data_IF_712531321818
#
_entry.id   IF_712531321818
#
_cell.length_a   1.000
_cell.length_b   1.000
_cell.length_c   1.000
_cell.angle_alpha   90.00
_cell.angle_beta   90.00
_cell.angle_gamma   90.00
#
_symmetry.space_group_name_H-M   'P 1'
#
loop_
_entity.id
_entity.type
_entity.pdbx_description
1 polymer ?
#
# COMPACT_ATOMS: atom_id res chain seq x y z
N UNK A 1 -3.14 -8.60 14.69
CA UNK A 1 -2.75 -9.82 13.61
C UNK A 1 -3.12 -11.18 14.59
N UNK A 2 -3.33 -12.08 13.43
CA UNK A 2 -2.78 -13.78 13.85
C UNK A 2 -1.51 -13.82 14.26
N UNK A 3 -1.13 -13.38 13.14
CA UNK A 3 0.84 -13.90 13.03
C UNK A 3 1.97 -12.65 13.74
N UNK A 4 1.97 -12.19 14.68
CA UNK A 4 2.75 -11.33 15.02
C UNK A 4 3.76 -10.90 14.17
N UNK A 5 4.59 -11.89 13.95
CA UNK A 5 6.04 -11.95 13.41
C UNK A 5 5.93 -11.14 12.34
N UNK A 6 4.29 -10.82 11.32
CA UNK A 6 4.35 -10.50 10.46
C UNK A 6 3.95 -8.95 10.61
N UNK A 7 3.50 -8.96 11.67
CA UNK A 7 2.96 -7.32 11.58
C UNK A 7 3.87 -6.03 11.95
N UNK A 8 3.89 -4.73 11.48
CA UNK A 8 4.69 -4.16 11.03
C UNK A 8 4.20 -2.79 11.77
N UNK A 9 4.92 -2.04 12.84
CA UNK A 9 4.69 -1.05 13.50
C UNK A 9 5.54 0.25 12.96
N UNK A 10 6.14 -0.09 12.47
CA UNK A 10 7.23 1.25 11.55
C UNK A 10 6.46 1.63 10.50
N UNK A 11 5.91 2.73 11.02
CA UNK A 11 5.11 3.54 10.08
C UNK A 11 5.89 3.63 9.24
N UNK A 12 6.94 4.46 9.27
CA UNK A 12 8.05 5.15 8.08
C UNK A 12 8.49 4.01 7.01
N UNK A 13 8.30 2.57 6.93
CA UNK A 13 8.47 1.50 6.23
C UNK A 13 6.90 1.65 5.73
N UNK A 14 6.43 1.63 6.62
CA UNK A 14 4.62 1.36 6.02
C UNK A 14 4.06 3.04 4.61
N UNK A 15 4.42 3.81 4.60
CA UNK A 15 4.43 5.10 4.62
C UNK A 15 5.43 4.86 3.10
N UNK A 16 6.55 4.47 2.81
CA UNK A 16 7.47 4.06 2.06
C UNK A 16 6.42 3.23 1.12
N UNK A 17 6.15 2.18 1.74
CA UNK A 17 5.16 0.97 0.41
C UNK A 17 4.07 1.67 0.30
N UNK A 18 3.47 2.47 0.60
CA UNK A 18 1.95 3.31 0.38
C UNK A 18 2.49 3.95 -0.57
N UNK A 19 3.43 4.75 -0.50
CA UNK A 19 4.33 5.81 -1.31
C UNK A 19 4.81 5.35 -2.84
N UNK A 20 5.16 3.92 -2.86
CA UNK A 20 5.79 3.31 -3.95
C UNK A 20 4.26 2.89 -4.57
N UNK A 21 3.07 2.22 -4.32
CA UNK A 21 1.71 1.70 -4.70
C UNK A 21 1.12 2.56 -5.75
N UNK A 22 0.92 2.57 -7.03
CA UNK A 22 0.29 3.37 -7.70
C UNK A 22 -1.72 3.21 -7.51
N UNK A 23 -2.14 2.20 -6.90
CA UNK A 23 -3.49 1.88 -7.33
C UNK A 23 -3.21 1.44 -5.89
N UNK A 24 -5.05 1.05 -4.88
CA UNK A 24 -5.31 0.14 -3.58
C UNK A 24 -6.56 0.29 -4.02
N UNK A 25 -7.06 -0.80 -2.90
CA UNK A 25 -8.42 -1.56 -3.36
C UNK A 25 -9.66 -0.63 -2.30
N UNK A 26 -10.55 0.26 -2.49
CA UNK A 26 -11.30 1.05 -1.67
C UNK A 26 -12.83 -0.16 -1.71
N UNK A 27 -12.95 -0.23 -0.49
CA UNK A 27 -14.37 -1.18 0.14
C UNK A 27 -15.30 -0.24 0.72
N UNK A 28 -15.95 -0.68 0.02
CA UNK A 28 -17.33 0.47 0.27
C UNK A 28 -18.62 -0.95 0.62
N UNK A 29 -19.88 -0.44 1.61
CA UNK A 29 -21.41 -1.37 1.07
C UNK A 29 -22.17 -0.14 0.76
N UNK A 30 -22.84 -1.06 -0.32
CA UNK A 30 -23.46 -1.23 -1.09
C UNK A 30 -25.26 -0.68 -0.30
N UNK A 31 -26.22 -0.15 -0.77
CA UNK A 31 -27.28 0.27 -0.15
C UNK A 31 -28.12 -0.89 0.36
N UNK A 32 -27.69 -1.75 -0.89
CA UNK A 32 -28.31 -3.24 -0.72
C UNK A 32 -27.71 -4.72 0.04
N UNK A 33 -26.50 -3.46 1.00
CA UNK A 33 -25.97 -4.65 1.96
C UNK A 33 -24.62 -5.58 1.12
N UNK A 34 -24.54 -5.58 0.12
CA UNK A 34 -23.38 -6.18 -0.60
C UNK A 34 -21.98 -5.38 -0.52
N UNK A 35 -20.45 -5.68 -0.22
CA UNK A 35 -19.24 -5.05 0.01
C UNK A 35 -19.11 -4.94 -1.44
N UNK A 36 -18.53 -3.38 -2.05
CA UNK A 36 -18.09 -3.49 -3.32
C UNK A 36 -16.78 -3.31 -3.19
N UNK A 37 -15.68 -3.50 -4.01
CA UNK A 37 -14.06 -3.08 -4.16
C UNK A 37 -13.95 -2.62 -5.25
N UNK A 38 -13.49 -1.49 -5.31
CA UNK A 38 -12.91 -0.81 -6.56
C UNK A 38 -11.46 -0.26 -5.86
N UNK A 39 -10.86 -0.88 -7.25
CA UNK A 39 -9.47 -0.08 -7.46
C UNK A 39 -9.56 1.68 -8.16
N UNK A 40 -8.43 1.77 -6.95
CA UNK A 40 -8.26 3.63 -7.48
C UNK A 40 -7.06 4.19 -7.54
N UNK A 41 -6.40 4.73 -7.87
CA UNK A 41 -5.54 5.38 -8.10
C UNK A 41 -5.69 6.44 -6.02
N UNK A 42 -4.32 6.64 -5.34
CA UNK A 42 -4.16 6.91 -4.59
C UNK A 42 -2.77 7.90 -3.75
N UNK A 43 -2.93 8.27 -2.59
CA UNK A 43 -2.26 9.01 -2.50
C UNK A 43 -1.99 8.78 -0.74
N UNK A 44 -0.85 8.85 -0.06
CA UNK A 44 -1.18 8.26 1.36
C UNK A 44 0.17 10.19 1.82
N UNK A 45 -0.72 11.14 2.18
CA UNK A 45 -0.19 12.65 2.62
C UNK A 45 -0.43 12.85 3.90
N UNK A 46 0.39 13.21 4.68
CA UNK A 46 -0.09 13.83 6.24
C UNK A 46 -0.97 12.73 7.07
N UNK A 47 -0.81 11.52 7.27
CA UNK A 47 -1.73 10.45 7.67
C UNK A 47 -3.00 10.34 7.43
N UNK A 48 -3.16 10.84 5.81
CA UNK A 48 -4.54 10.60 5.31
C UNK A 48 -4.18 9.79 3.96
N UNK A 49 -5.38 9.46 3.40
CA UNK A 49 -4.97 8.67 2.12
C UNK A 49 -6.13 9.45 1.35
N UNK A 50 -5.29 9.87 0.61
CA UNK A 50 -6.58 10.63 -0.81
C UNK A 50 -7.06 9.92 -1.56
N UNK A 51 -8.43 10.20 -2.46
CA UNK A 51 -8.53 9.66 -3.80
C UNK A 51 -9.08 10.72 -4.48
N UNK A 52 -8.66 10.35 -6.01
CA UNK A 52 -9.81 11.57 -6.96
C UNK A 52 -11.06 10.97 -7.73
N UNK A 53 -11.97 11.35 -8.20
CA UNK A 53 -12.50 10.79 -9.06
C UNK A 53 -13.88 11.55 -9.51
N UNK A 54 -14.66 11.18 -10.30
CA UNK A 54 -16.54 11.77 -10.49
C UNK A 54 -16.89 12.28 -9.55
N UNK A 55 -17.22 13.02 -8.99
CA UNK A 55 -18.10 13.78 -8.16
C UNK A 55 -19.62 13.01 -7.75
N UNK A 56 -19.98 12.22 -8.58
CA UNK A 56 -21.18 10.86 -8.87
C UNK A 56 -20.54 9.54 -8.98
N UNK A 57 -21.49 8.34 -8.97
CA UNK A 57 -21.35 7.38 -9.47
C UNK A 57 -21.55 6.23 -7.95
N UNK A 58 -21.56 4.95 -7.89
CA UNK A 58 -21.88 4.12 -6.70
C UNK A 58 -20.87 4.17 -5.66
N UNK A 59 -19.96 4.86 -5.69
CA UNK A 59 -18.69 5.09 -4.52
C UNK A 59 -19.19 5.85 -4.18
N UNK A 60 -19.63 7.21 -4.42
CA UNK A 60 -20.05 8.23 -3.86
C UNK A 60 -21.24 8.56 -2.97
N UNK A 61 -21.99 7.23 -3.59
CA UNK A 61 -23.52 7.16 -2.85
C UNK A 61 -23.20 6.12 -1.76
N UNK A 62 -22.46 5.23 -1.44
CA UNK A 62 -22.21 4.26 -0.55
C UNK A 62 -21.69 5.49 0.22
N UNK A 63 -20.61 6.41 -0.20
CA UNK A 63 -19.60 6.84 1.11
C UNK A 63 -20.49 7.77 1.79
N UNK A 64 -21.68 8.26 0.89
CA UNK A 64 -22.66 9.86 1.61
C UNK A 64 -23.50 8.30 2.29
N UNK A 65 -23.74 7.39 2.03
CA UNK A 65 -24.55 6.47 3.27
C UNK A 65 -24.28 6.10 4.35
N UNK A 66 -22.41 5.63 4.12
CA UNK A 66 -22.05 5.34 5.22
C UNK A 66 -20.22 5.29 5.04
N UNK A 67 -19.89 6.69 5.90
CA UNK A 67 -18.23 7.03 5.77
C UNK A 67 -17.55 5.92 6.00
N UNK A 68 -18.24 4.97 6.60
CA UNK A 68 -17.09 3.54 7.46
C UNK A 68 -16.63 2.92 5.90
N UNK A 69 -15.16 2.98 5.86
CA UNK A 69 -14.74 2.19 4.48
C UNK A 69 -13.65 1.56 5.10
N UNK A 70 -12.84 0.58 3.80
CA UNK A 70 -11.84 -0.30 4.08
C UNK A 70 -10.77 0.35 2.93
N UNK A 71 -9.80 -0.13 3.07
CA UNK A 71 -8.43 0.46 2.37
C UNK A 71 -7.64 -0.89 2.20
N UNK A 72 -7.37 -1.28 0.95
CA UNK A 72 -6.10 -2.45 1.49
C UNK A 72 -4.94 -2.04 0.18
N UNK A 73 -3.93 -2.35 0.49
CA UNK A 73 -2.82 -1.98 -0.68
C UNK A 73 -1.93 -3.46 -0.30
N UNK A 74 -1.50 -4.05 -1.91
CA UNK A 74 -0.76 -5.36 -1.40
C UNK A 74 0.20 -5.55 -2.65
N UNK A 75 1.33 -5.90 -2.25
CA UNK A 75 2.76 -6.17 -3.19
C UNK A 75 3.25 -7.51 -3.20
N UNK A 76 3.36 -8.63 -4.02
CA UNK A 76 4.14 -9.52 -4.00
C UNK A 76 5.32 -9.48 -4.50
N UNK A 77 6.24 -9.99 -3.37
CA UNK A 77 7.54 -10.29 -4.17
C UNK A 77 8.31 -11.02 -4.51
N UNK A 78 7.84 -12.11 -3.71
CA UNK A 78 8.30 -13.66 -4.70
C UNK A 78 7.45 -14.44 -4.32
N UNK A 79 6.81 -16.04 -5.10
CA UNK A 79 6.48 -17.14 -4.65
C UNK A 79 7.77 -17.66 -4.58
N UNK A 80 8.10 -18.60 -3.19
CA UNK A 80 8.98 -19.66 -2.78
C UNK A 80 8.15 -20.56 -2.79
N UNK A 81 8.67 -21.23 -3.61
CA UNK A 81 8.43 -22.88 -4.23
C UNK A 81 8.96 -23.93 -3.08
N UNK A 82 8.08 -24.85 -2.95
CA UNK A 82 8.59 -25.97 -2.05
C UNK A 82 9.81 -26.50 -2.24
N UNK A 83 10.19 -26.57 -3.88
CA UNK A 83 10.99 -27.60 -3.95
C UNK A 83 12.52 -26.74 -3.38
N UNK A 84 12.32 -25.57 -2.99
CA UNK A 84 13.69 -24.69 -2.42
C UNK A 84 14.41 -25.26 -0.89
N UNK A 85 13.37 -26.03 -0.44
CA UNK A 85 13.34 -26.49 0.89
C UNK A 85 12.95 -28.13 1.35
N UNK A 86 12.02 -28.66 0.25
CA UNK A 86 11.97 -29.91 0.76
C UNK A 86 11.32 -30.56 -0.91
N UNK A 87 12.06 -31.66 -1.91
CA UNK A 87 11.94 -32.03 -2.90
C UNK A 87 10.67 -33.07 -2.75
N UNK A 88 9.79 -33.17 -1.76
CA UNK A 88 9.01 -34.04 -1.60
C UNK A 88 7.36 -33.61 -1.77
N UNK A 89 7.50 -32.25 -0.87
CA UNK A 89 6.42 -31.86 -0.51
C UNK A 89 6.05 -30.72 -0.44
N UNK A 90 4.84 -30.18 -1.02
CA UNK A 90 4.54 -28.94 -1.43
C UNK A 90 4.02 -28.01 0.06
N UNK A 91 3.69 -28.64 1.05
CA UNK A 91 3.52 -27.70 1.99
C UNK A 91 4.36 -26.54 2.03
N UNK A 92 5.22 -26.75 1.81
CA UNK A 92 6.28 -25.47 2.23
C UNK A 92 5.82 -23.97 1.55
N UNK A 93 5.44 -24.73 0.13
CA UNK A 93 5.13 -23.27 -0.73
C UNK A 93 4.64 -22.08 -0.16
N UNK A 94 5.23 -21.12 -0.44
CA UNK A 94 4.22 -19.73 -0.07
C UNK A 94 5.11 -18.73 -1.03
N UNK A 95 3.75 -17.57 -0.82
CA UNK A 95 3.78 -16.27 -1.04
C UNK A 95 5.09 -15.09 -0.18
N UNK A 96 6.00 -14.12 -0.34
CA UNK A 96 6.43 -13.21 0.36
C UNK A 96 5.95 -12.23 -0.18
N UNK A 97 5.42 -10.83 0.55
CA UNK A 97 4.58 -9.97 0.21
C UNK A 97 4.53 -8.75 1.75
N UNK A 98 4.21 -7.76 0.78
CA UNK A 98 3.72 -6.59 1.90
C UNK A 98 2.30 -5.91 1.62
N UNK A 99 1.51 -5.76 2.28
CA UNK A 99 0.50 -5.76 2.55
C UNK A 99 -0.06 -4.52 3.56
N UNK A 100 -1.08 -3.29 3.44
CA UNK A 100 -1.39 -2.87 4.66
C UNK A 100 -3.07 -2.49 4.43
N UNK A 101 -3.72 -3.03 5.64
CA UNK A 101 -5.09 -2.90 5.46
C UNK A 101 -5.19 -1.60 6.60
N UNK A 102 -6.45 -0.51 6.09
CA UNK A 102 -6.90 0.64 6.73
C UNK A 102 -8.13 0.44 7.09
N UNK A 103 -8.62 0.53 7.94
CA UNK A 103 -10.34 1.41 8.31
C UNK A 103 -10.20 2.81 8.13
N UNK A 104 -10.96 3.17 7.80
CA UNK A 104 -11.32 4.41 7.99
C UNK A 104 -12.55 4.72 8.29
N UNK A 105 -12.78 6.55 8.02
CA UNK A 105 -14.07 7.41 7.51
C UNK A 105 -13.47 8.49 6.34
N UNK A 106 -14.43 8.29 5.36
CA UNK A 106 -14.19 8.54 3.45
C UNK A 106 -15.14 10.36 3.48
N UNK A 107 -14.36 11.04 3.65
CA UNK A 107 -15.26 12.14 3.31
C UNK A 107 -14.70 12.98 2.21
N UNK A 108 -15.54 13.71 1.45
CA UNK A 108 -15.07 14.33 0.83
C UNK A 108 -14.34 16.21 0.83
N UNK A 109 -13.29 16.19 0.19
CA UNK A 109 -13.08 17.59 0.43
C UNK A 109 -13.74 18.79 -0.36
N UNK A 110 -13.73 19.53 0.56
CA UNK A 110 -14.05 21.06 0.02
C UNK A 110 -13.56 22.44 0.15
N UNK A 111 -12.52 22.12 0.51
CA UNK A 111 -11.52 23.45 0.88
C UNK A 111 -10.45 22.95 -0.32
N UNK A 112 -10.53 24.57 -1.05
CA UNK A 112 -9.76 24.34 -2.71
C UNK A 112 -7.72 23.75 -1.83
N UNK A 113 -7.59 24.57 -1.25
CA UNK A 113 -6.32 24.27 -1.05
C UNK A 113 -5.87 23.22 -0.39
N UNK A 114 -6.42 22.37 0.09
CA UNK A 114 -6.19 20.67 0.65
C UNK A 114 -6.60 20.15 -0.51
N UNK A 115 -7.08 20.41 -1.68
CA UNK A 115 -7.83 19.62 -2.57
C UNK A 115 -6.19 19.80 -3.92
N UNK A 116 -5.71 20.99 -3.68
CA UNK A 116 -4.72 21.63 -4.41
C UNK A 116 -3.74 20.73 -4.00
N UNK A 117 -3.23 20.57 -2.50
CA UNK A 117 -1.98 19.49 -1.94
C UNK A 117 -2.29 18.20 -2.01
N UNK A 118 -3.67 17.68 -2.40
CA UNK A 118 -3.75 16.21 -2.52
C UNK A 118 -3.52 15.79 -4.36
N UNK A 119 -3.92 16.79 -4.81
CA UNK A 119 -3.72 16.71 -6.47
C UNK A 119 -2.15 16.47 -6.82
N UNK A 120 -1.64 17.90 -6.02
CA UNK A 120 0.33 17.91 -5.94
C UNK A 120 0.89 16.67 -5.77
N UNK A 121 0.28 16.41 -4.71
CA UNK A 121 1.21 14.47 -3.75
C UNK A 121 0.87 13.70 -5.16
N UNK A 122 -0.13 13.42 -5.68
CA UNK A 122 -0.33 12.78 -6.73
C UNK A 122 0.45 12.89 -8.23
N UNK A 123 0.46 13.77 -8.16
CA UNK A 123 1.40 14.56 -9.16
C UNK A 123 2.68 14.00 -9.08
N UNK A 124 3.17 14.59 -7.86
CA UNK A 124 4.52 13.87 -7.59
C UNK A 124 4.86 12.46 -7.47
N UNK A 125 3.67 11.43 -7.40
CA UNK A 125 3.64 10.16 -6.84
C UNK A 125 3.64 9.83 -8.61
N UNK A 126 2.80 10.41 -9.43
CA UNK A 126 3.10 9.54 -10.91
C UNK A 126 3.95 10.02 -12.02
N UNK A 127 3.92 11.44 -11.57
CA UNK A 127 4.84 12.18 -12.78
C UNK A 127 6.21 12.67 -11.76
N UNK A 128 7.02 11.84 -11.32
CA UNK A 128 8.01 12.49 -10.63
C UNK A 128 8.83 13.68 -11.23
N UNK A 129 9.12 13.13 -12.44
CA UNK A 129 9.93 14.06 -13.10
C UNK A 129 9.28 15.46 -13.75
N UNK A 130 8.42 16.13 -13.04
CA UNK A 130 7.66 17.18 -13.42
C UNK A 130 7.28 17.29 -15.12
N UNK A 131 7.23 18.33 -15.23
CA UNK A 131 6.50 18.65 -16.74
C UNK A 131 5.51 19.45 -16.79
N UNK A 132 4.68 20.02 -15.30
CA UNK A 132 3.79 20.61 -15.48
C UNK A 132 3.52 21.78 -14.69
N UNK A 133 2.88 22.80 -14.71
CA UNK A 133 3.14 23.99 -13.45
C UNK A 133 2.52 23.41 -12.24
N UNK A 134 2.94 24.26 -10.84
CA UNK A 134 2.24 24.07 -9.66
C UNK A 134 1.00 24.20 -9.67
N UNK A 135 0.35 23.09 -9.06
CA UNK A 135 -1.55 22.91 -8.77
C UNK A 135 -1.70 24.08 -7.92
N UNK A 136 -2.26 25.01 -8.01
CA UNK A 136 -2.10 26.44 -7.57
C UNK A 136 -3.92 26.47 -7.52
N UNK A 137 -4.58 26.89 -6.41
CA UNK A 137 -5.97 26.99 -6.30
C UNK A 137 -6.31 28.26 -6.97
N UNK A 138 -5.47 29.47 -7.20
CA UNK A 138 -5.47 30.69 -7.33
C UNK A 138 -5.55 31.04 -9.00
N UNK A 139 -4.44 30.24 -9.38
CA UNK A 139 -4.06 30.12 -11.16
C UNK A 139 -5.22 29.73 -11.48
N UNK A 140 -5.66 30.91 -12.38
CA UNK A 140 -7.28 30.38 -13.43
C UNK A 140 -7.17 29.46 -14.22
N UNK A 141 -5.84 28.73 -14.74
CA UNK A 141 -5.88 27.64 -15.55
C UNK A 141 -6.11 26.28 -14.44
N UNK A 142 -6.32 26.19 -13.59
CA UNK A 142 -6.66 25.28 -12.21
C UNK A 142 -7.49 25.45 -11.67
N UNK A 143 -7.86 26.78 -11.07
CA UNK A 143 -9.56 26.83 -10.33
C UNK A 143 -10.50 26.02 -10.74
N UNK A 144 -10.54 25.68 -12.02
CA UNK A 144 -11.79 25.50 -12.94
C UNK A 144 -12.07 23.95 -12.44
N UNK A 145 -10.67 23.38 -12.59
CA UNK A 145 -10.46 22.06 -12.25
C UNK A 145 -9.96 21.16 -11.29
N UNK A 146 -9.53 22.26 -10.32
CA UNK A 146 -9.63 21.71 -8.84
C UNK A 146 -11.01 21.70 -8.58
N UNK A 147 -12.35 22.60 -8.72
CA UNK A 147 -13.41 23.06 -8.58
C UNK A 147 -14.38 21.62 -8.88
N UNK A 148 -13.78 21.63 -9.95
CA UNK A 148 -14.76 20.21 -10.94
C UNK A 148 -14.63 19.02 -10.70
N UNK A 149 -13.23 18.14 -9.87
CA UNK A 149 -12.81 17.27 -9.70
C UNK A 149 -13.29 16.69 -8.31
N UNK A 150 -13.42 15.89 -8.08
CA UNK A 150 -13.85 15.30 -6.81
C UNK A 150 -12.80 14.59 -5.82
N UNK A 151 -12.56 15.39 -5.14
CA UNK A 151 -11.10 14.50 -3.70
C UNK A 151 -12.05 13.76 -3.01
N UNK A 152 -11.65 12.94 -2.12
CA UNK A 152 -12.17 12.32 -1.16
C UNK A 152 -10.78 12.05 0.05
N UNK A 153 -10.84 12.29 1.16
CA UNK A 153 -10.04 12.08 2.16
C UNK A 153 -10.39 10.74 2.73
N UNK A 154 -9.72 9.81 3.05
CA UNK A 154 -9.67 8.42 4.36
C UNK A 154 -9.34 9.01 5.75
N UNK A 155 -9.89 9.99 6.75
CA UNK A 155 -9.43 9.62 7.88
C UNK A 155 -9.01 8.25 8.38
N UNK A 156 -8.25 7.95 8.55
CA UNK A 156 -7.27 6.48 9.05
C UNK A 156 -7.59 6.31 10.71
N UNK A 157 -8.86 5.35 11.06
CA UNK A 157 -9.34 5.12 12.20
C UNK A 157 -8.36 3.58 12.73
N UNK A 158 -7.94 2.76 11.78
CA UNK A 158 -6.99 1.42 12.19
C UNK A 158 -6.22 1.47 10.83
N UNK A 159 -5.05 0.98 11.38
CA UNK A 159 -3.96 0.68 10.05
C UNK A 159 -3.47 -0.53 10.85
N UNK A 160 -2.99 -1.57 9.90
CA UNK A 160 -2.48 -2.95 10.01
C UNK A 160 -1.57 -3.35 8.52
N UNK A 161 -0.02 -3.26 8.90
CA UNK A 161 0.57 -3.51 7.98
C UNK A 161 1.19 -4.99 8.53
N UNK A 162 1.39 -5.77 7.08
CA UNK A 162 2.16 -7.27 7.24
C UNK A 162 2.83 -7.61 6.30
N UNK A 163 3.77 -7.58 6.42
CA UNK A 163 5.02 -7.67 5.64
C UNK A 163 5.75 -9.32 6.07
N UNK A 164 5.49 -10.42 4.90
CA UNK A 164 6.19 -11.72 5.31
C UNK A 164 7.31 -11.93 4.05
N UNK A 165 8.51 -12.74 4.85
CA UNK A 165 10.01 -12.37 4.17
C UNK A 165 10.51 -13.54 5.09
N UNK A 166 9.98 -14.61 5.64
CA UNK A 166 10.84 -15.94 6.43
C UNK A 166 10.79 -15.37 7.57
N UNK A 167 10.22 -14.30 8.73
CA UNK A 167 10.90 -13.93 9.52
C UNK A 167 10.19 -15.03 10.98
N UNK A 168 9.40 -16.34 10.02
CA UNK A 168 9.69 -17.21 11.04
C UNK A 168 10.43 -18.78 10.87
N UNK A 169 11.22 -18.16 9.90
CA UNK A 169 12.54 -19.50 9.50
C UNK A 169 13.25 -19.77 10.27
N UNK A 170 13.83 -20.89 10.76
CA UNK A 170 15.00 -21.09 11.20
C UNK A 170 15.94 -20.77 9.94
N UNK A 171 17.94 -20.75 10.39
CA UNK A 171 18.67 -20.14 9.80
C UNK A 171 19.05 -20.65 8.66
N UNK A 172 19.06 -21.90 8.89
CA UNK A 172 19.21 -23.06 7.71
C UNK A 172 18.00 -22.98 6.51
N UNK A 173 16.80 -22.69 6.95
CA UNK A 173 15.93 -22.88 6.26
C UNK A 173 16.13 -21.24 5.43
N UNK A 174 16.26 -20.43 5.61
CA UNK A 174 16.58 -18.80 5.71
C UNK A 174 17.66 -18.89 4.90
N UNK A 175 19.08 -19.44 4.65
CA UNK A 175 20.33 -19.44 3.61
C UNK A 175 19.49 -20.02 2.10
N UNK A 176 18.58 -21.26 2.65
CA UNK A 176 18.37 -21.87 1.52
C UNK A 176 17.33 -21.27 0.58
N UNK A 177 16.55 -20.70 0.99
CA UNK A 177 15.42 -19.34 0.66
C UNK A 177 16.25 -18.37 -0.27
N UNK A 178 17.30 -17.92 0.69
CA UNK A 178 17.51 -16.89 -0.03
C UNK A 178 18.73 -16.85 -1.24
N UNK A 179 19.48 -17.97 -1.07
CA UNK A 179 20.30 -18.67 -2.03
C UNK A 179 19.34 -19.09 -3.16
N UNK A 180 17.97 -20.01 -2.90
CA UNK A 180 17.90 -19.87 -3.92
C UNK A 180 16.70 -19.33 -4.87
N UNK A 181 16.66 -17.81 -4.07
CA UNK A 181 16.37 -16.44 -4.82
C UNK A 181 17.28 -16.44 -5.54
N UNK A 182 18.53 -15.87 -4.96
CA UNK A 182 19.63 -15.14 -5.96
C UNK A 182 19.93 -16.03 -6.91
N UNK A 183 20.03 -17.50 -7.04
CA UNK A 183 20.42 -18.27 -8.42
C UNK A 183 18.98 -18.34 -9.20
N UNK A 184 17.87 -18.27 -8.66
CA UNK A 184 16.83 -18.23 -9.77
C UNK A 184 16.94 -17.20 -10.03
N UNK A 185 17.22 -15.65 -10.20
CA UNK A 185 16.95 -14.33 -10.55
C UNK A 185 16.10 -14.07 -11.17
N UNK A 186 14.83 -13.89 -10.68
CA UNK A 186 13.61 -13.33 -11.01
C UNK A 186 13.78 -11.35 -10.88
N UNK A 187 12.66 -10.62 -11.86
CA UNK A 187 13.13 -9.44 -11.42
C UNK A 187 13.23 -8.86 -10.06
N UNK A 188 11.81 -9.65 -8.43
CA UNK A 188 12.08 -9.07 -7.76
C UNK A 188 12.83 -10.45 -6.84
N UNK A 189 13.25 -11.39 -7.14
CA UNK A 189 14.33 -11.69 -6.00
C UNK A 189 15.50 -11.25 -5.46
N UNK A 190 16.11 -10.51 -5.99
CA UNK A 190 17.21 -9.68 -5.19
C UNK A 190 16.88 -8.68 -3.98
N UNK A 191 15.36 -8.08 -4.47
CA UNK A 191 14.22 -7.02 -3.56
C UNK A 191 14.17 -7.67 -2.42
N UNK A 192 13.43 -8.83 -2.87
CA UNK A 192 13.09 -9.96 -1.74
C UNK A 192 14.34 -10.24 -0.71
N UNK A 193 15.42 -10.98 -1.31
CA UNK A 193 16.35 -11.43 -0.40
C UNK A 193 17.09 -9.99 0.47
N UNK A 194 16.84 -8.39 0.13
CA UNK A 194 17.15 -7.86 0.89
C UNK A 194 15.94 -7.35 1.70
N UNK A 195 14.75 -7.72 1.75
CA UNK A 195 13.64 -7.29 2.84
C UNK A 195 13.71 -8.42 3.59
N UNK A 196 13.96 -10.01 3.02
CA UNK A 196 14.72 -11.03 3.88
C UNK A 196 15.70 -10.78 5.31
N UNK A 197 16.62 -10.22 4.60
CA UNK A 197 17.48 -9.48 5.43
C UNK A 197 17.43 -8.26 6.47
N UNK A 198 16.73 -7.38 6.36
CA UNK A 198 15.79 -6.40 6.45
C UNK A 198 14.64 -6.73 7.97
N UNK A 199 14.23 -7.51 7.94
CA UNK A 199 12.97 -7.67 8.52
C UNK A 199 13.24 -9.16 9.25
N UNK A 200 14.13 -10.25 9.36
CA UNK A 200 14.56 -10.80 10.15
C UNK A 200 15.53 -10.81 11.17
N UNK A 201 14.99 -11.45 12.62
CA UNK A 201 15.96 -11.05 13.74
C UNK A 201 17.22 -11.56 13.62
N UNK A 202 17.57 -12.65 13.03
CA UNK A 202 18.83 -13.33 13.32
C UNK A 202 19.93 -11.84 12.75
N UNK A 203 19.70 -11.49 11.62
CA UNK A 203 20.28 -10.57 10.91
C UNK A 203 20.36 -9.07 11.20
N UNK A 204 19.62 -8.85 12.51
CA UNK A 204 19.70 -7.35 13.21
C UNK A 204 21.37 -7.34 14.15
N UNK A 205 21.61 -8.61 13.89
CA UNK A 205 23.17 -8.36 14.71
C UNK A 205 24.72 -8.48 14.09
N UNK A 206 24.62 -6.96 13.70
CA UNK A 206 26.34 -6.68 13.69
C UNK A 206 26.35 -5.06 13.12
N UNK A 207 25.51 -4.68 13.88
CA UNK A 207 25.94 -3.00 13.48
C UNK A 207 25.95 -2.34 15.00
N UNK A 208 26.71 -2.93 16.26
CA UNK A 208 26.71 -2.74 17.24
C UNK A 208 27.49 -3.02 18.01
N UNK A 209 29.41 -2.82 17.57
CA UNK A 209 30.40 -2.79 18.57
C UNK A 209 31.24 -1.48 18.54
#
# INVERSE_FOLDING_TARGET
MRRKEFEVMDTVETEQFMQEMSFGILGTINEDGWPELTPLNFVYHNGFIYFHGSVSGRKMKNIKADQRVTFSVAKEYAIIPSYFTEAKLACPATAFFKSVLIKGHAEKVSDLTEKAEALTAFMQKLQPEGGYAPIDPEDPDYTGQIKSTSVVRINVHELSAKYKFGQNMKEEKFEIVSNGLLERDKDLDKETVAMMEALCPYHRMNDGD
#
